data_IF_120160107498
#
_entry.id   IF_120160107498
#
_cell.length_a   1.000
_cell.length_b   1.000
_cell.length_c   1.000
_cell.angle_alpha   90.00
_cell.angle_beta   90.00
_cell.angle_gamma   90.00
#
_symmetry.space_group_name_H-M   'P 1'
#
loop_
_entity.id
_entity.type
_entity.pdbx_description
1 polymer ?
#
# COMPACT_ATOMS: atom_id res chain seq x y z
N UNK A 1 -14.94 10.87 6.35
CA UNK A 1 -13.67 11.15 6.46
C UNK A 1 -12.62 10.49 6.39
N UNK A 2 -11.40 10.33 5.70
CA UNK A 2 -10.37 9.40 5.93
C UNK A 2 -9.07 10.24 6.42
N UNK A 3 -8.47 10.14 7.13
CA UNK A 3 -7.78 9.82 8.05
C UNK A 3 -6.01 9.35 8.22
N UNK A 4 -5.37 9.94 8.59
CA UNK A 4 -4.00 8.99 8.84
C UNK A 4 -4.27 8.13 9.07
N UNK A 5 -4.87 7.71 10.54
CA UNK A 5 -4.56 6.98 11.46
C UNK A 5 -6.23 5.93 10.93
N UNK A 6 -6.58 6.42 10.75
CA UNK A 6 -8.23 5.44 9.88
C UNK A 6 -7.23 4.80 8.53
N UNK A 7 -6.25 5.07 7.97
CA UNK A 7 -5.83 4.69 6.85
C UNK A 7 -4.46 3.83 7.36
N UNK A 8 -3.27 3.75 8.42
CA UNK A 8 -2.90 2.61 8.56
C UNK A 8 -3.46 1.86 9.79
N UNK A 9 -3.80 2.64 10.65
CA UNK A 9 -4.76 1.76 11.88
C UNK A 9 -6.34 1.37 11.73
N UNK A 10 -6.65 0.47 11.12
CA UNK A 10 -7.74 0.00 10.79
C UNK A 10 -7.96 -1.21 11.78
N UNK A 11 -9.58 -1.82 12.20
CA UNK A 11 -9.60 -3.21 12.63
C UNK A 11 -9.37 -4.16 11.73
N UNK A 12 -9.71 -3.85 10.22
CA UNK A 12 -8.61 -5.03 9.33
C UNK A 12 -7.51 -5.15 9.08
N UNK A 13 -6.71 -3.96 9.65
CA UNK A 13 -5.22 -4.29 9.74
C UNK A 13 -4.76 -4.96 11.20
N UNK A 14 -5.85 -5.12 12.23
CA UNK A 14 -5.22 -5.27 13.42
C UNK A 14 -5.39 -6.98 13.37
N UNK A 15 -6.35 -7.21 12.51
CA UNK A 15 -7.60 -8.37 12.41
C UNK A 15 -6.27 -9.34 11.79
N UNK A 16 -5.53 -9.00 10.89
CA UNK A 16 -4.71 -9.43 9.63
C UNK A 16 -3.59 -9.99 10.66
N UNK A 17 -3.07 -8.81 11.32
CA UNK A 17 -1.75 -9.18 11.92
C UNK A 17 -2.18 -9.56 13.39
N UNK A 18 -3.18 -10.22 13.76
CA UNK A 18 -3.92 -10.85 14.98
C UNK A 18 -4.69 -12.35 14.45
N UNK A 19 -4.19 -12.09 13.12
CA UNK A 19 -5.11 -14.04 12.43
C UNK A 19 -6.59 -13.83 13.24
N UNK A 20 -7.42 -13.07 13.03
CA UNK A 20 -8.36 -13.36 14.10
C UNK A 20 -9.41 -12.51 13.06
N UNK A 21 -11.09 -12.56 13.33
CA UNK A 21 -11.79 -11.91 12.42
C UNK A 21 -12.19 -10.67 12.85
N UNK A 22 -12.22 -9.98 11.51
CA UNK A 22 -12.19 -8.21 12.13
C UNK A 22 -13.52 -7.74 12.92
N UNK A 23 -14.52 -8.37 12.80
CA UNK A 23 -15.55 -7.81 14.27
C UNK A 23 -15.40 -8.37 15.29
N UNK A 24 -14.23 -9.39 15.54
CA UNK A 24 -13.88 -9.94 16.72
C UNK A 24 -12.90 -8.72 17.73
N UNK A 25 -12.47 -7.91 16.80
CA UNK A 25 -11.22 -6.64 17.22
C UNK A 25 -11.73 -5.13 17.51
N UNK A 26 -11.52 -5.01 18.52
CA UNK A 26 -12.12 -3.61 18.85
C UNK A 26 -10.14 -2.54 19.05
N UNK A 27 -10.25 -1.39 18.41
CA UNK A 27 -8.72 -0.98 18.75
C UNK A 27 -8.75 0.52 19.35
N UNK A 28 -7.61 0.75 19.63
CA UNK A 28 -7.77 1.93 20.21
C UNK A 28 -6.18 2.56 20.02
N UNK A 29 -5.68 3.51 19.83
CA UNK A 29 -4.06 4.12 18.83
C UNK A 29 -3.83 5.05 19.94
N UNK A 30 -3.11 4.75 20.38
CA UNK A 30 -2.25 5.31 21.38
C UNK A 30 -0.67 5.97 20.04
N UNK A 31 -0.08 6.74 20.77
CA UNK A 31 1.22 7.60 20.36
C UNK A 31 2.25 6.56 19.66
N UNK A 32 2.85 5.39 20.62
CA UNK A 32 3.48 4.62 20.49
C UNK A 32 3.29 2.75 19.44
N UNK A 33 1.76 2.84 20.32
CA UNK A 33 0.96 1.39 20.22
C UNK A 33 0.19 1.80 19.95
N UNK A 34 -0.68 0.24 19.05
CA UNK A 34 -2.24 0.11 18.99
C UNK A 34 -2.55 -0.74 20.37
N UNK A 35 -3.55 -0.54 21.10
CA UNK A 35 -4.29 -1.27 21.76
C UNK A 35 -5.66 -2.15 21.18
N UNK A 36 -5.20 -3.21 20.95
CA UNK A 36 -6.46 -4.45 20.37
C UNK A 36 -6.66 -5.48 21.39
N UNK A 37 -8.13 -4.82 21.06
CA UNK A 37 -9.04 -5.57 22.22
C UNK A 37 -10.30 -6.95 21.43
N UNK A 38 -9.23 -8.09 21.31
CA UNK A 38 -9.87 -9.49 21.31
C UNK A 38 -11.10 -9.86 21.93
N UNK A 39 -12.24 -10.21 21.40
CA UNK A 39 -13.23 -10.84 22.50
C UNK A 39 -12.79 -12.48 22.72
N UNK A 40 -13.25 -12.62 23.97
CA UNK A 40 -12.69 -13.68 24.88
C UNK A 40 -10.86 -13.91 25.16
N UNK A 41 -10.17 -13.11 24.94
CA UNK A 41 -8.90 -12.87 24.86
C UNK A 41 -8.06 -12.09 25.64
N UNK A 42 -6.92 -12.08 26.08
CA UNK A 42 -6.48 -10.46 26.80
C UNK A 42 -6.47 -9.80 25.70
N UNK A 43 -6.26 -8.34 26.49
CA UNK A 43 -5.95 -6.87 25.42
C UNK A 43 -4.31 -7.14 24.82
N UNK A 44 -4.25 -6.96 23.59
CA UNK A 44 -2.84 -6.92 23.25
C UNK A 44 -2.13 -5.46 22.90
N UNK A 45 -1.14 -4.97 22.82
CA UNK A 45 -0.68 -4.11 22.32
C UNK A 45 0.33 -4.47 20.52
N UNK A 46 0.02 -3.70 20.03
CA UNK A 46 0.42 -3.84 18.49
C UNK A 46 1.56 -2.72 18.05
N UNK A 47 2.54 -2.90 17.71
CA UNK A 47 3.31 -2.17 17.70
C UNK A 47 3.10 -1.04 15.90
N UNK A 48 3.16 -0.07 16.04
CA UNK A 48 2.79 0.61 14.68
C UNK A 48 3.79 0.21 13.58
N UNK A 49 5.15 -0.07 13.90
CA UNK A 49 5.74 -1.12 12.69
C UNK A 49 4.60 -2.19 12.19
N UNK A 50 4.08 -3.15 12.89
CA UNK A 50 3.53 -4.13 12.36
C UNK A 50 2.30 -4.05 11.58
N UNK A 51 1.47 -2.44 11.63
CA UNK A 51 0.92 -1.87 11.06
C UNK A 51 1.48 -1.39 9.55
N UNK A 52 2.43 -0.41 9.51
CA UNK A 52 3.20 0.10 8.36
C UNK A 52 3.46 -1.31 7.66
N UNK A 53 4.27 -2.34 7.84
CA UNK A 53 4.56 -3.68 7.38
C UNK A 53 3.28 -4.02 6.78
N UNK A 54 1.93 -4.44 7.52
CA UNK A 54 0.76 -4.99 6.76
C UNK A 54 0.27 -3.74 6.21
N UNK A 55 0.20 -3.39 5.70
CA UNK A 55 0.01 -1.78 4.74
C UNK A 55 0.83 -2.17 3.90
N UNK A 56 1.85 -2.22 3.93
CA UNK A 56 3.00 -2.27 2.30
C UNK A 56 2.38 -4.07 1.94
N UNK A 57 2.55 -4.81 2.67
CA UNK A 57 2.35 -6.06 2.37
C UNK A 57 0.43 -6.63 1.88
N UNK A 58 -0.08 -6.07 2.44
CA UNK A 58 -1.31 -5.53 1.70
C UNK A 58 -1.22 -5.40 0.23
N UNK A 59 -0.75 -4.53 -0.25
CA UNK A 59 -0.95 -3.18 -1.48
C UNK A 59 -0.15 -4.57 -2.11
N UNK A 60 0.81 -5.26 -1.58
CA UNK A 60 2.02 -6.02 -2.80
C UNK A 60 1.32 -7.27 -3.30
N UNK A 61 0.19 -7.60 -2.20
CA UNK A 61 -0.93 -8.74 -2.35
C UNK A 61 -1.48 -8.41 -3.54
N UNK A 62 -2.51 -7.67 -3.10
CA UNK A 62 -3.67 -6.91 -3.55
C UNK A 62 -2.82 -6.36 -5.34
N UNK A 63 -1.92 -6.57 -5.16
CA UNK A 63 -0.96 -6.12 -6.87
C UNK A 63 -0.81 -7.45 -7.82
N UNK A 64 -0.60 -8.04 -7.36
CA UNK A 64 -0.75 -9.84 -7.51
C UNK A 64 -1.50 -10.01 -9.02
N UNK A 65 -2.99 -9.60 -8.51
CA UNK A 65 -4.19 -9.71 -9.09
C UNK A 65 -4.54 -8.41 -10.16
N UNK A 66 -3.35 -7.87 -10.28
CA UNK A 66 -3.37 -6.75 -11.49
C UNK A 66 -2.58 -7.36 -12.66
N UNK A 67 -3.51 -6.55 -13.84
CA UNK A 67 -2.89 -6.94 -15.22
C UNK A 67 -2.52 -5.12 -15.54
N UNK A 68 -1.31 -5.40 -15.95
CA UNK A 68 -0.57 -4.32 -16.38
C UNK A 68 -0.45 -4.27 -18.26
N UNK A 69 -0.74 -3.26 -18.50
CA UNK A 69 -0.38 -3.10 -19.87
C UNK A 69 0.29 -1.69 -20.28
N UNK A 70 1.28 -1.70 -20.98
CA UNK A 70 2.47 -1.14 -21.31
C UNK A 70 1.75 -0.03 -22.10
N UNK A 71 1.16 1.46 -22.34
CA UNK A 71 0.85 2.45 -23.51
C UNK A 71 1.46 2.78 -24.03
N UNK A 72 2.94 3.38 -22.61
CA UNK A 72 4.09 4.47 -23.70
C UNK A 72 4.94 3.59 -23.04
N UNK A 73 6.66 4.49 -22.77
CA UNK A 73 7.68 4.04 -22.22
C UNK A 73 7.55 4.55 -20.74
N UNK A 74 6.91 5.54 -20.49
CA UNK A 74 6.06 5.68 -19.30
C UNK A 74 5.37 5.89 -18.46
N UNK A 75 4.27 4.95 -19.44
CA UNK A 75 2.59 4.73 -19.10
C UNK A 75 2.42 3.28 -18.90
N UNK A 76 1.83 2.93 -18.11
CA UNK A 76 0.80 1.49 -17.85
C UNK A 76 -0.22 1.81 -17.45
N UNK A 77 -1.59 1.26 -18.07
CA UNK A 77 -2.67 0.93 -17.56
C UNK A 77 -3.00 -0.10 -16.45
N UNK A 78 -3.19 0.01 -15.92
CA UNK A 78 -3.37 -0.84 -14.50
C UNK A 78 -5.08 -1.65 -14.58
N UNK A 79 -5.76 -2.42 -14.65
CA UNK A 79 -6.77 -2.88 -14.64
C UNK A 79 -7.00 -4.04 -13.62
N UNK A 80 -8.07 -3.84 -13.21
CA UNK A 80 -8.56 -5.02 -11.98
C UNK A 80 -9.44 -5.81 -13.12
N UNK A 81 -8.87 -7.42 -12.78
CA UNK A 81 -9.87 -8.44 -13.87
C UNK A 81 -11.33 -8.53 -13.67
N UNK A 82 -11.50 -8.78 -12.14
CA UNK A 82 -12.78 -8.80 -11.67
C UNK A 82 -13.88 -7.80 -11.54
N UNK A 83 -13.46 -6.34 -12.00
CA UNK A 83 -14.50 -5.06 -12.35
C UNK A 83 -14.08 -4.49 -13.47
N UNK A 84 -13.10 -4.88 -14.43
CA UNK A 84 -12.76 -3.97 -15.51
C UNK A 84 -11.93 -2.66 -15.60
N UNK A 85 -12.27 -2.30 -13.81
CA UNK A 85 -11.72 -0.67 -13.22
C UNK A 85 -10.07 -0.52 -13.93
N UNK A 86 -9.86 0.75 -14.54
CA UNK A 86 -8.68 0.68 -14.63
C UNK A 86 -7.68 1.83 -14.41
N UNK A 87 -6.87 2.37 -14.28
CA UNK A 87 -6.11 3.39 -13.72
C UNK A 87 -4.44 3.13 -14.21
N UNK A 88 -4.38 4.63 -14.01
CA UNK A 88 -2.99 5.11 -15.13
C UNK A 88 -1.99 5.21 -13.84
N UNK A 89 -1.03 4.46 -14.58
CA UNK A 89 0.24 4.69 -13.80
C UNK A 89 1.56 5.37 -14.60
N UNK A 90 2.53 6.48 -13.85
CA UNK A 90 3.36 7.13 -14.79
C UNK A 90 4.37 6.94 -14.11
N UNK A 91 5.29 6.85 -15.12
CA UNK A 91 6.96 6.31 -14.21
C UNK A 91 7.53 7.79 -14.61
N UNK A 92 8.62 8.09 -13.25
CA UNK A 92 8.84 8.97 -13.24
C UNK A 92 10.13 9.25 -12.89
N UNK A 93 11.50 9.83 -12.63
CA UNK A 93 12.69 9.43 -12.34
C UNK A 93 12.38 9.60 -10.73
N UNK A 94 11.81 10.28 -10.16
CA UNK A 94 11.38 10.48 -8.58
C UNK A 94 10.52 9.21 -8.19
N UNK A 95 9.94 8.79 -8.93
CA UNK A 95 8.98 7.11 -8.70
C UNK A 95 7.89 7.10 -9.26
N UNK A 96 6.69 7.24 -8.79
CA UNK A 96 5.56 6.31 -9.61
C UNK A 96 4.30 7.19 -9.50
N UNK A 97 3.37 7.57 -10.16
CA UNK A 97 2.52 8.41 -9.83
C UNK A 97 1.37 7.30 -10.04
N UNK A 98 -0.05 7.41 -9.79
CA UNK A 98 -1.02 6.83 -9.55
C UNK A 98 -2.01 7.80 -9.50
N UNK A 99 -3.05 7.67 -10.30
CA UNK A 99 -4.41 8.20 -10.65
C UNK A 99 -5.78 7.52 -9.54
N UNK A 100 -5.39 6.55 -8.73
CA UNK A 100 -6.36 6.11 -7.71
C UNK A 100 -6.50 6.72 -6.43
N UNK A 101 -7.94 6.88 -5.89
CA UNK A 101 -7.95 7.34 -4.78
C UNK A 101 -6.88 7.27 -3.66
N UNK A 102 -6.77 6.02 -3.71
CA UNK A 102 -5.67 5.45 -2.25
C UNK A 102 -4.34 5.91 -2.82
N UNK A 103 -3.82 5.98 -3.83
CA UNK A 103 -2.50 6.93 -4.00
C UNK A 103 -2.77 8.58 -3.34
N UNK A 104 -3.77 9.61 -4.09
CA UNK A 104 -4.07 10.30 -3.48
C UNK A 104 -3.84 10.70 -2.31
N UNK A 105 -4.26 9.80 -1.17
CA UNK A 105 -4.83 9.56 -0.04
C UNK A 105 -3.27 9.30 0.64
N UNK A 106 -2.39 8.77 0.33
CA UNK A 106 -1.43 8.23 0.50
C UNK A 106 -0.41 9.45 0.59
N UNK A 107 -0.58 9.89 -1.02
CA UNK A 107 0.35 11.41 -0.79
C UNK A 107 -0.07 12.46 0.22
N UNK A 108 -1.23 12.42 0.09
CA UNK A 108 -1.52 13.64 1.40
C UNK A 108 -1.50 13.25 3.04
N UNK A 109 -1.35 12.15 3.46
CA UNK A 109 -1.22 11.82 4.68
C UNK A 109 0.18 11.18 4.99
N UNK A 110 1.18 10.45 4.08
CA UNK A 110 1.76 9.94 4.25
C UNK A 110 2.93 10.76 3.47
N UNK A 111 2.84 11.31 2.99
CA UNK A 111 4.18 12.06 1.86
C UNK A 111 5.02 11.46 0.96
N UNK A 112 4.84 10.53 1.20
CA UNK A 112 5.00 8.64 0.13
C UNK A 112 3.78 8.12 -0.59
N UNK A 113 4.07 8.10 -1.61
CA UNK A 113 2.46 6.82 -1.68
C UNK A 113 3.01 5.70 -2.49
N UNK A 114 2.66 4.90 -2.65
CA UNK A 114 2.75 3.44 -3.29
C UNK A 114 1.15 2.78 -3.37
N UNK A 115 0.38 3.01 -3.93
CA UNK A 115 -0.63 1.99 -4.22
C UNK A 115 -0.51 0.80 -4.58
N UNK A 116 -1.37 -0.32 -4.20
CA UNK A 116 -1.43 -1.42 -5.31
C UNK A 116 -1.09 -1.36 -6.97
N UNK A 117 -1.53 0.01 -7.73
CA UNK A 117 -1.37 -0.09 -8.84
C UNK A 117 -0.22 -0.06 -9.24
N UNK A 118 0.73 1.12 -7.96
CA UNK A 118 2.36 1.40 -8.47
C UNK A 118 2.96 -0.11 -7.99
N UNK A 119 2.89 -0.74 -7.17
CA UNK A 119 3.20 -2.01 -7.18
C UNK A 119 3.50 -3.14 -8.25
N UNK A 120 1.70 -3.25 -8.88
CA UNK A 120 1.93 -4.34 -9.95
C UNK A 120 2.53 -3.13 -11.02
N UNK A 121 3.06 -2.27 -11.13
CA UNK A 121 3.78 -1.99 -12.36
C UNK A 121 5.11 -1.77 -12.05
N UNK A 122 5.45 -2.08 -10.69
CA UNK A 122 7.06 -1.87 -9.95
C UNK A 122 7.51 -3.62 -10.74
N UNK A 123 6.47 -4.37 -10.01
CA UNK A 123 6.39 -6.02 -10.88
C UNK A 123 6.71 -6.06 -11.77
N UNK A 124 5.69 -5.66 -12.63
CA UNK A 124 5.74 -5.73 -14.37
C UNK A 124 7.31 -5.02 -14.68
N UNK A 125 8.04 -4.13 -14.05
CA UNK A 125 8.98 -3.55 -14.50
C UNK A 125 10.21 -4.00 -13.79
N UNK A 126 10.28 -5.61 -13.06
CA UNK A 126 10.99 -6.41 -12.34
C UNK A 126 11.86 -6.05 -11.45
N UNK A 127 10.70 -4.76 -10.50
CA UNK A 127 11.19 -3.81 -9.19
C UNK A 127 10.50 -4.62 -7.98
N UNK A 128 10.83 -5.03 -7.02
CA UNK A 128 10.54 -5.37 -5.76
C UNK A 128 9.54 -4.73 -4.88
N UNK A 129 10.44 -3.35 -5.32
CA UNK A 129 9.62 -1.85 -3.98
C UNK A 129 10.28 -0.48 -4.62
N UNK A 130 9.99 0.50 -4.13
CA UNK A 130 9.83 1.64 -4.98
C UNK A 130 11.05 2.16 -4.74
N UNK A 131 11.99 1.92 -3.55
CA UNK A 131 13.26 2.66 -3.36
C UNK A 131 14.40 1.86 -4.60
N UNK A 132 13.81 0.59 -4.67
CA UNK A 132 14.91 -0.30 -6.04
C UNK A 132 15.06 0.77 -7.28
N UNK A 133 13.29 0.97 -7.50
CA UNK A 133 13.17 1.55 -8.98
C UNK A 133 13.24 2.81 -8.57
N UNK A 134 13.96 3.87 -7.59
CA UNK A 134 14.48 5.12 -7.58
C UNK A 134 15.92 5.12 -8.01
N UNK A 135 16.51 4.26 -7.27
CA UNK A 135 18.19 3.80 -6.93
C UNK A 135 18.09 3.55 -8.46
N UNK A 136 17.68 2.64 -9.67
CA UNK A 136 17.93 2.23 -10.87
C UNK A 136 17.58 3.61 -11.30
N UNK A 137 16.82 4.36 -11.87
CA UNK A 137 16.51 5.49 -12.66
C UNK A 137 17.60 6.54 -12.02
N UNK A 138 18.05 6.82 -10.55
CA UNK A 138 19.35 7.60 -10.30
C UNK A 138 20.80 7.17 -11.12
N UNK A 139 20.75 5.58 -11.16
CA UNK A 139 21.82 5.24 -11.65
C UNK A 139 22.11 5.61 -13.34
N UNK A 140 20.80 5.57 -14.10
CA UNK A 140 20.98 5.99 -15.42
C UNK A 140 20.96 7.84 -15.60
N UNK A 141 20.82 8.29 -14.74
CA UNK A 141 20.91 10.27 -14.88
C UNK A 141 22.53 10.30 -15.03
N UNK A 142 23.03 9.70 -14.23
CA UNK A 142 24.63 9.51 -13.43
C UNK A 142 25.90 8.96 -14.41
N UNK A 143 25.25 8.31 -15.23
CA UNK A 143 26.23 7.78 -16.58
C UNK A 143 25.73 8.51 -18.14
#
# INVERSE_FOLDING_TARGET
MMTKEKMLYSRTAASRILGVMPHHVQIQVWPRVVLAQVKGSRPRFLSLKAFHQDFVETRKTLALDLHCKLVTHHQYLVSNPENGHQHQVLLHDSGLHCNCDDYQNQKAFLKQACCKHCYAVLFASGYQNLHEYINAQQSKIGA
#
